data_IF_586513744558
#
_entry.id   IF_586513744558
#
_cell.length_a   1.000
_cell.length_b   1.000
_cell.length_c   1.000
_cell.angle_alpha   90.00
_cell.angle_beta   90.00
_cell.angle_gamma   90.00
#
_symmetry.space_group_name_H-M   'P 1'
#
loop_
_entity.id
_entity.type
_entity.pdbx_description
1 polymer ?
#
# COMPACT_ATOMS: atom_id res chain seq x y z
N UNK A 1 50.86 -16.57 -4.79
CA UNK A 1 49.76 -16.05 -5.68
C UNK A 1 48.52 -16.97 -5.51
N UNK A 2 48.07 -18.09 -6.04
CA UNK A 2 46.76 -19.03 -5.81
C UNK A 2 45.90 -18.97 -4.77
N UNK A 3 46.58 -18.91 -3.64
CA UNK A 3 45.93 -18.73 -2.71
C UNK A 3 45.20 -17.41 -2.35
N UNK A 4 45.39 -16.55 -2.65
CA UNK A 4 45.38 -14.88 -2.81
C UNK A 4 44.07 -14.93 -4.32
N UNK A 5 43.80 -15.50 -5.06
CA UNK A 5 43.30 -15.66 -6.12
C UNK A 5 42.18 -16.32 -5.32
N UNK A 6 42.23 -17.40 -4.77
CA UNK A 6 40.99 -17.99 -3.93
C UNK A 6 40.20 -17.47 -2.85
N UNK A 7 41.43 -16.54 -2.03
CA UNK A 7 40.50 -15.75 -1.38
C UNK A 7 39.73 -14.38 -1.84
N UNK A 8 40.23 -14.05 -2.86
CA UNK A 8 39.76 -12.75 -3.61
C UNK A 8 38.47 -13.41 -3.59
N UNK A 9 38.04 -14.33 -4.81
CA UNK A 9 36.79 -15.18 -5.48
C UNK A 9 36.15 -15.36 -4.37
N UNK A 10 36.50 -15.77 -3.13
CA UNK A 10 35.60 -15.81 -2.01
C UNK A 10 34.87 -14.80 -1.42
N UNK A 11 35.96 -13.57 -1.17
CA UNK A 11 35.26 -12.53 -0.83
C UNK A 11 34.47 -11.89 -1.73
N UNK A 12 34.48 -12.42 -3.36
CA UNK A 12 33.06 -11.86 -4.49
C UNK A 12 32.18 -12.39 -4.29
N UNK A 13 32.30 -13.44 -4.10
CA UNK A 13 30.62 -14.32 -3.86
C UNK A 13 30.13 -14.05 -2.18
N UNK A 14 30.82 -13.42 -1.28
CA UNK A 14 30.42 -12.60 -0.39
C UNK A 14 29.82 -11.82 -0.48
N UNK A 15 29.92 -11.20 -1.17
CA UNK A 15 29.04 -9.44 -1.23
C UNK A 15 28.05 -9.41 -2.67
N UNK A 16 27.85 -10.42 -3.55
CA UNK A 16 27.51 -10.93 -4.22
C UNK A 16 25.70 -10.98 -4.26
N UNK A 17 25.14 -11.05 -3.30
CA UNK A 17 23.72 -11.46 -3.17
C UNK A 17 22.96 -9.68 -2.75
N UNK A 18 22.46 -8.75 -4.07
CA UNK A 18 21.64 -8.51 -4.26
C UNK A 18 20.37 -9.14 -4.39
N UNK A 19 19.33 -8.99 -3.17
CA UNK A 19 18.02 -9.62 -2.49
C UNK A 19 17.33 -8.36 -4.61
N UNK A 20 16.27 -9.46 -4.58
CA UNK A 20 15.44 -8.56 -5.45
C UNK A 20 14.83 -7.36 -5.12
N UNK A 21 14.58 -6.04 -5.88
CA UNK A 21 13.96 -5.37 -5.07
C UNK A 21 12.58 -6.16 -4.78
N UNK A 22 12.16 -5.54 -3.49
CA UNK A 22 10.76 -6.27 -2.95
C UNK A 22 9.69 -5.26 -3.71
N UNK A 23 8.33 -6.28 -4.57
CA UNK A 23 7.71 -6.13 -4.90
C UNK A 23 6.73 -4.67 -4.25
N UNK A 24 6.79 -4.12 -4.98
CA UNK A 24 5.42 -2.55 -4.64
C UNK A 24 4.25 -3.42 -4.89
N UNK A 25 3.32 -3.34 -3.69
CA UNK A 25 1.90 -4.08 -3.71
C UNK A 25 0.81 -2.48 -3.71
N UNK A 26 -0.01 -2.45 -4.74
CA UNK A 26 -0.93 -1.33 -4.82
C UNK A 26 -2.59 -2.12 -4.51
N UNK A 27 -2.86 -1.73 -3.29
CA UNK A 27 -4.24 -2.16 -3.04
C UNK A 27 -5.32 -1.19 -3.26
N UNK A 28 -6.40 -1.72 -3.65
CA UNK A 28 -7.65 -0.64 -4.41
C UNK A 28 -8.85 -1.08 -3.84
N UNK A 29 -9.26 0.36 -2.75
CA UNK A 29 -11.26 -0.01 -2.07
C UNK A 29 -11.53 0.45 -3.00
N UNK A 30 -12.45 -0.33 -3.47
CA UNK A 30 -13.67 0.58 -4.51
C UNK A 30 -14.65 0.42 -4.07
N UNK A 31 -15.79 1.29 -4.78
CA UNK A 31 -17.10 1.89 -4.42
C UNK A 31 -17.95 2.71 -3.21
N UNK A 32 -16.48 3.14 -2.38
CA UNK A 32 -17.31 4.29 -1.56
C UNK A 32 -17.93 5.26 -1.88
N UNK A 33 -18.64 5.23 -1.54
CA UNK A 33 -20.20 6.54 -1.73
C UNK A 33 -21.03 5.70 -2.35
N UNK A 34 -21.09 4.65 -2.27
CA UNK A 34 -22.12 3.73 -3.29
C UNK A 34 -23.51 3.63 -2.02
N UNK A 35 -23.25 3.04 -0.90
CA UNK A 35 -24.11 3.35 0.02
C UNK A 35 -23.41 3.31 1.33
N UNK A 36 -24.31 3.81 2.42
CA UNK A 36 -24.00 3.08 3.83
C UNK A 36 -23.10 2.23 4.27
N UNK A 37 -23.37 0.91 4.18
CA UNK A 37 -22.52 -0.21 4.57
C UNK A 37 -21.14 0.00 3.87
N UNK A 38 -20.78 0.33 2.67
CA UNK A 38 -19.81 0.49 2.06
C UNK A 38 -18.82 1.50 2.56
N UNK A 39 -19.16 2.63 2.65
CA UNK A 39 -19.03 3.80 3.89
C UNK A 39 -18.16 3.80 5.32
N UNK A 40 -18.76 2.70 5.80
CA UNK A 40 -18.72 2.05 7.01
C UNK A 40 -17.90 1.15 7.08
N UNK A 41 -17.73 0.39 6.01
CA UNK A 41 -16.72 -0.59 5.61
C UNK A 41 -15.26 0.01 5.37
N UNK A 42 -15.31 1.41 4.85
CA UNK A 42 -14.08 1.92 4.36
C UNK A 42 -13.81 2.27 5.89
N UNK A 43 -14.36 3.38 6.83
CA UNK A 43 -14.02 3.79 7.58
C UNK A 43 -13.18 2.65 8.58
N UNK A 44 -13.86 1.79 8.83
CA UNK A 44 -13.05 0.29 9.57
C UNK A 44 -11.82 0.14 9.05
N UNK A 45 -11.79 0.15 7.82
CA UNK A 45 -10.86 -0.16 7.07
C UNK A 45 -9.49 1.13 7.40
N UNK A 46 -9.79 2.32 7.70
CA UNK A 46 -8.91 3.10 7.71
C UNK A 46 -8.54 2.96 9.04
N UNK A 47 -9.76 2.98 10.03
CA UNK A 47 -9.15 2.75 11.44
C UNK A 47 -7.86 1.84 11.90
N UNK A 48 -7.99 0.64 10.80
CA UNK A 48 -6.96 0.02 11.01
C UNK A 48 -5.33 0.31 10.78
N UNK A 49 -5.12 1.84 10.16
CA UNK A 49 -4.11 2.51 9.63
C UNK A 49 -2.69 1.57 8.44
N UNK A 50 -3.70 0.59 8.09
CA UNK A 50 -3.05 -0.03 6.83
C UNK A 50 -3.10 1.08 5.50
N UNK A 51 -2.27 1.73 4.97
CA UNK A 51 -2.18 2.66 4.12
C UNK A 51 -2.86 1.89 2.82
N UNK A 52 -4.05 2.11 2.21
CA UNK A 52 -4.56 1.85 1.05
C UNK A 52 -5.45 2.83 0.49
N UNK A 53 -5.59 2.77 -1.01
CA UNK A 53 -6.35 3.46 -1.83
C UNK A 53 -7.35 3.34 -1.70
N UNK A 54 -8.19 4.44 -1.89
CA UNK A 54 -9.76 4.63 -1.63
C UNK A 54 -10.12 5.38 -2.88
N UNK A 55 -11.31 4.70 -3.94
CA UNK A 55 -11.91 4.82 -5.14
C UNK A 55 -12.92 5.34 -4.52
N UNK A 56 -13.35 7.28 -5.08
CA UNK A 56 -14.80 7.61 -4.04
C UNK A 56 -15.58 7.67 -5.50
N UNK A 57 -16.93 7.16 -5.25
CA UNK A 57 -18.15 7.53 -6.98
C UNK A 57 -18.58 8.86 -6.08
N UNK A 58 -18.50 10.00 -6.60
CA UNK A 58 -19.03 11.49 -6.44
C UNK A 58 -20.16 11.25 -6.91
N UNK A 59 -20.88 9.94 -8.14
CA UNK A 59 -22.22 10.44 -8.35
C UNK A 59 -22.90 9.37 -7.72
N UNK A 60 -22.83 8.77 -6.64
CA UNK A 60 -23.84 8.05 -5.80
C UNK A 60 -24.24 9.21 -4.58
N UNK A 61 -25.29 8.86 -4.43
CA UNK A 61 -26.24 9.88 -3.03
C UNK A 61 -25.26 9.95 -2.03
N UNK A 62 -24.63 8.78 -1.54
CA UNK A 62 -23.27 8.62 0.22
C UNK A 62 -22.27 9.16 -0.05
N UNK A 63 -21.84 10.02 -1.64
CA UNK A 63 -20.27 10.49 -1.40
C UNK A 63 -20.36 11.34 -0.74
N UNK A 64 -21.17 12.06 0.29
CA UNK A 64 -20.97 13.04 1.31
C UNK A 64 -20.82 12.90 2.59
N UNK A 65 -21.50 11.67 2.84
CA UNK A 65 -20.91 10.67 4.33
C UNK A 65 -19.46 10.47 3.89
N UNK A 66 -19.43 9.75 2.79
CA UNK A 66 -18.09 9.17 2.83
C UNK A 66 -17.18 10.03 2.95
N UNK A 67 -16.92 11.42 2.47
CA UNK A 67 -16.04 12.24 2.52
C UNK A 67 -15.97 13.07 3.79
N UNK A 68 -17.13 12.89 4.73
CA UNK A 68 -17.47 13.56 5.85
C UNK A 68 -16.53 12.25 7.18
N UNK A 69 -16.82 10.97 6.83
CA UNK A 69 -16.12 9.92 7.30
C UNK A 69 -14.80 10.11 7.38
N UNK A 70 -14.06 10.27 6.22
CA UNK A 70 -12.65 9.73 5.77
C UNK A 70 -11.90 10.88 5.37
N UNK A 71 -12.09 11.86 5.57
CA UNK A 71 -11.44 13.30 5.21
C UNK A 71 -10.15 13.64 5.99
N UNK A 72 -10.08 12.99 7.24
CA UNK A 72 -9.36 13.14 8.38
C UNK A 72 -8.23 12.48 8.85
N UNK A 73 -8.29 11.47 7.89
CA UNK A 73 -7.28 10.14 7.78
C UNK A 73 -6.17 10.80 7.15
N UNK A 74 -5.02 10.68 7.92
CA UNK A 74 -3.86 10.75 6.91
C UNK A 74 -2.93 9.63 6.21
N UNK A 75 -3.19 8.64 6.70
CA UNK A 75 -3.24 7.16 6.20
C UNK A 75 -3.92 6.54 4.99
N UNK A 76 -4.15 7.27 4.75
CA UNK A 76 -5.42 7.11 3.13
C UNK A 76 -5.53 8.09 2.03
N UNK A 77 -5.21 7.26 0.54
CA UNK A 77 -5.52 8.22 -0.09
C UNK A 77 -6.48 7.79 -1.34
N UNK A 78 -6.93 9.09 -1.74
CA UNK A 78 -8.43 8.91 -3.06
C UNK A 78 -7.96 9.27 -3.87
N UNK A 79 -8.90 8.49 -4.51
CA UNK A 79 -9.07 8.19 -6.65
C UNK A 79 -10.15 8.48 -7.05
#
# INVERSE_FOLDING_TARGET
MKKLIFILLAFMHLFGASGSPAATLLVRCDDIGMCHAVNEAAKELADTGIPLNYSIMFVCPWYQEAVDLLKDYDNICFG
#
